data_IF_395343565275
#
_entry.id   IF_395343565275
#
_cell.length_a   1.000
_cell.length_b   1.000
_cell.length_c   1.000
_cell.angle_alpha   90.00
_cell.angle_beta   90.00
_cell.angle_gamma   90.00
#
_symmetry.space_group_name_H-M   'P 1'
#
loop_
_entity.id
_entity.type
_entity.pdbx_description
1 polymer ?
#
# COMPACT_ATOMS: atom_id res chain seq x y z
N UNK A 1 21.23 -8.28 0.40
CA UNK A 1 20.94 -9.23 -0.32
C UNK A 1 20.87 -9.17 -1.92
N UNK A 2 20.80 -10.26 -2.48
CA UNK A 2 21.12 -9.97 -3.85
C UNK A 2 19.31 -8.99 -4.57
N UNK A 3 18.53 -9.71 -4.14
CA UNK A 3 16.88 -8.92 -3.79
C UNK A 3 17.00 -7.51 -3.18
N UNK A 4 17.83 -6.89 -2.93
CA UNK A 4 17.58 -5.98 -2.03
C UNK A 4 17.88 -4.32 -3.12
N UNK A 5 17.01 -3.55 -3.02
CA UNK A 5 17.01 -2.33 -3.95
C UNK A 5 18.20 -1.29 -3.01
N UNK A 6 18.90 -1.73 -3.29
CA UNK A 6 19.94 -0.52 -2.85
C UNK A 6 20.72 0.51 -3.60
N UNK A 7 21.10 1.78 -2.93
CA UNK A 7 21.13 3.13 -3.39
C UNK A 7 22.17 2.55 -4.41
N UNK A 8 21.81 3.50 -5.54
CA UNK A 8 23.17 3.35 -6.73
C UNK A 8 23.49 2.07 -7.53
N UNK A 9 22.28 1.04 -7.02
CA UNK A 9 22.87 -0.28 -7.37
C UNK A 9 21.90 -0.46 -8.48
N UNK A 10 22.00 -1.40 -9.55
CA UNK A 10 21.51 -2.15 -10.43
C UNK A 10 21.03 -3.63 -10.26
N UNK A 11 19.65 -3.54 -10.00
CA UNK A 11 19.02 -4.79 -9.94
C UNK A 11 18.59 -5.16 -11.16
N UNK A 12 17.93 -6.54 -11.45
CA UNK A 12 17.22 -7.49 -12.04
C UNK A 12 15.65 -7.41 -11.35
N UNK A 13 14.82 -6.87 -12.61
CA UNK A 13 13.46 -6.69 -12.21
C UNK A 13 12.24 -7.30 -12.82
N UNK A 14 11.74 -7.71 -12.59
CA UNK A 14 10.29 -7.73 -13.51
C UNK A 14 9.54 -6.28 -13.26
N UNK A 15 8.92 -5.75 -13.85
CA UNK A 15 8.46 -4.67 -13.83
C UNK A 15 6.99 -4.61 -14.95
N UNK A 16 5.70 -3.95 -13.92
CA UNK A 16 4.65 -3.50 -14.48
C UNK A 16 4.59 -2.30 -14.49
N UNK A 17 4.56 -1.75 -15.80
CA UNK A 17 4.50 -0.42 -16.40
C UNK A 17 3.46 0.10 -16.70
N UNK A 18 2.50 1.16 -16.09
CA UNK A 18 1.46 1.67 -16.31
C UNK A 18 0.75 2.76 -16.54
N UNK A 19 -0.12 2.74 -17.91
CA UNK A 19 -0.29 4.51 -18.07
C UNK A 19 -2.21 4.33 -17.14
N UNK A 20 -2.55 4.97 -16.08
CA UNK A 20 -3.53 5.64 -15.98
C UNK A 20 -4.19 6.54 -15.80
N UNK A 21 -5.54 6.42 -16.21
CA UNK A 21 -5.96 7.79 -16.49
C UNK A 21 -6.61 8.55 -15.17
N UNK A 22 -7.64 9.90 -15.52
CA UNK A 22 -8.51 10.38 -14.46
C UNK A 22 -9.02 10.17 -13.69
N UNK A 23 -9.12 8.70 -13.90
CA UNK A 23 -10.84 8.14 -13.50
C UNK A 23 -9.72 7.20 -12.51
N UNK A 24 -8.17 6.54 -12.38
CA UNK A 24 -7.67 6.20 -11.45
C UNK A 24 -7.71 4.57 -12.31
N UNK A 25 -8.04 4.25 -13.45
CA UNK A 25 -7.83 3.42 -14.29
C UNK A 25 -6.91 2.95 -15.33
N UNK A 26 -6.41 1.92 -14.93
CA UNK A 26 -5.37 1.52 -16.10
C UNK A 26 -6.05 1.25 -17.31
N UNK A 27 -5.44 1.84 -18.16
CA UNK A 27 -5.84 2.18 -19.96
C UNK A 27 -4.44 1.31 -20.70
N UNK A 28 -3.24 1.21 -20.34
CA UNK A 28 -2.30 0.59 -21.09
C UNK A 28 -1.17 0.12 -19.93
N UNK A 29 -0.86 -1.15 -19.99
CA UNK A 29 0.28 -1.47 -19.35
C UNK A 29 1.31 -2.49 -20.41
N UNK A 30 2.48 -2.52 -19.68
CA UNK A 30 3.55 -3.47 -20.20
C UNK A 30 4.44 -3.87 -19.27
N UNK A 31 4.07 -5.33 -19.05
CA UNK A 31 5.47 -6.33 -18.37
C UNK A 31 6.65 -6.59 -19.07
N UNK A 32 7.71 -6.36 -18.29
CA UNK A 32 8.81 -6.48 -18.57
C UNK A 32 9.72 -6.80 -17.86
N UNK A 33 10.99 -7.53 -18.53
CA UNK A 33 12.17 -8.36 -17.87
C UNK A 33 13.23 -6.88 -17.87
N UNK A 34 13.55 -6.19 -16.54
CA UNK A 34 14.38 -4.52 -16.40
C UNK A 34 15.34 -4.68 -16.03
N UNK A 35 16.33 -3.87 -16.08
CA UNK A 35 17.72 -3.40 -14.77
C UNK A 35 17.37 -2.24 -14.42
N UNK A 36 16.90 -1.90 -13.26
CA UNK A 36 16.56 -0.84 -12.38
C UNK A 36 17.55 -0.30 -11.41
N UNK A 37 17.91 1.21 -11.39
CA UNK A 37 18.19 1.54 -10.29
C UNK A 37 18.22 2.71 -9.75
N UNK A 38 17.89 2.75 -8.49
CA UNK A 38 17.19 3.16 -7.13
C UNK A 38 17.86 4.29 -7.01
N UNK A 39 17.31 5.58 -7.36
CA UNK A 39 18.39 6.81 -7.03
C UNK A 39 18.75 7.35 -5.49
N UNK A 40 17.42 6.97 -4.86
CA UNK A 40 17.17 7.15 -3.52
C UNK A 40 16.93 5.38 -2.53
N UNK A 41 17.38 5.37 -1.38
CA UNK A 41 16.55 4.15 -0.79
C UNK A 41 15.60 5.00 0.32
N UNK A 42 14.55 5.58 0.18
CA UNK A 42 13.18 6.61 0.62
C UNK A 42 12.77 4.94 2.44
N UNK A 43 12.28 5.73 3.40
CA UNK A 43 11.96 4.73 4.42
C UNK A 43 10.46 5.53 4.64
N UNK A 44 9.29 4.64 5.16
CA UNK A 44 7.97 5.76 5.18
C UNK A 44 8.08 6.55 6.14
N UNK A 45 8.74 6.60 7.16
CA UNK A 45 8.89 7.82 8.50
C UNK A 45 9.34 8.85 7.55
N UNK A 46 10.37 9.16 6.57
CA UNK A 46 10.51 10.15 6.03
C UNK A 46 9.63 10.73 4.73
N UNK A 47 9.45 10.21 3.90
CA UNK A 47 8.31 9.94 2.99
C UNK A 47 7.20 10.70 4.18
N UNK A 48 6.21 10.31 4.85
CA UNK A 48 5.25 10.51 5.85
C UNK A 48 5.39 11.53 6.41
N UNK A 49 6.74 12.41 6.79
CA UNK A 49 7.24 13.60 7.38
C UNK A 49 7.05 14.83 5.92
N UNK A 50 7.74 14.88 5.40
CA UNK A 50 7.67 15.68 4.01
C UNK A 50 6.25 15.69 3.60
N UNK A 51 4.98 14.55 3.49
CA UNK A 51 3.82 14.73 2.87
C UNK A 51 2.98 15.76 3.87
N UNK A 52 3.14 15.60 5.28
CA UNK A 52 2.40 15.59 6.10
C UNK A 52 2.60 17.00 7.12
N UNK A 53 4.08 16.62 7.47
CA UNK A 53 4.32 17.97 8.26
C UNK A 53 5.67 18.54 7.34
N UNK A 54 5.70 19.09 6.21
CA UNK A 54 6.65 19.58 5.52
C UNK A 54 7.70 20.85 6.70
N UNK A 55 6.64 22.03 6.94
CA UNK A 55 6.96 22.85 8.07
C UNK A 55 7.73 22.35 8.93
N UNK A 56 7.51 21.11 9.65
CA UNK A 56 8.42 20.35 11.32
C UNK A 56 9.54 19.90 10.38
N UNK A 57 9.92 19.59 8.82
CA UNK A 57 11.20 18.89 8.93
C UNK A 57 11.67 19.62 7.67
N UNK A 58 12.35 21.25 7.67
CA UNK A 58 12.82 21.36 6.35
C UNK A 58 14.21 20.64 6.05
N UNK A 59 14.84 20.35 6.83
CA UNK A 59 16.01 19.49 6.57
C UNK A 59 15.75 18.19 5.86
N UNK A 60 14.36 17.34 5.67
CA UNK A 60 14.41 16.57 4.86
C UNK A 60 13.79 17.40 3.46
N UNK A 61 13.07 18.37 3.59
CA UNK A 61 12.23 19.55 2.12
C UNK A 61 14.00 19.74 1.93
N UNK A 62 15.16 19.85 2.26
CA UNK A 62 16.07 20.20 1.20
C UNK A 62 16.76 19.50 0.96
N UNK A 63 17.24 18.08 1.65
CA UNK A 63 17.48 16.78 1.30
C UNK A 63 16.77 16.06 0.32
N UNK A 64 16.11 16.08 0.49
CA UNK A 64 14.73 15.31 -0.98
C UNK A 64 14.06 16.49 -1.83
N UNK A 65 14.70 17.26 -2.15
CA UNK A 65 13.84 18.79 -2.73
C UNK A 65 13.44 18.19 -4.12
N UNK A 66 14.36 17.43 -4.72
CA UNK A 66 14.49 16.89 -6.06
C UNK A 66 13.04 15.90 -6.36
N UNK A 67 12.78 15.08 -5.15
CA UNK A 67 11.70 14.00 -5.55
C UNK A 67 10.29 14.31 -4.62
N UNK A 68 10.22 15.67 -3.87
CA UNK A 68 9.02 16.18 -3.14
C UNK A 68 7.90 16.10 -4.29
N UNK A 69 8.08 16.67 -5.77
CA UNK A 69 6.88 16.91 -6.60
C UNK A 69 6.70 15.18 -6.81
N UNK A 70 7.54 14.60 -7.09
CA UNK A 70 7.00 12.68 -7.09
C UNK A 70 6.21 12.33 -5.95
N UNK A 71 6.64 12.71 -4.90
CA UNK A 71 5.88 12.16 -3.49
C UNK A 71 4.75 13.01 -3.80
N UNK A 72 4.22 14.00 -4.20
CA UNK A 72 2.82 14.27 -3.94
C UNK A 72 1.84 13.84 -5.27
N UNK A 73 2.10 14.10 -6.42
CA UNK A 73 1.78 13.17 -7.68
C UNK A 73 1.41 12.07 -7.10
N UNK A 74 2.65 11.24 -6.11
CA UNK A 74 2.16 9.81 -5.92
C UNK A 74 1.01 9.42 -4.92
N UNK A 75 1.04 10.59 -3.90
CA UNK A 75 -0.24 10.59 -2.82
C UNK A 75 -1.00 11.15 -4.02
N UNK A 76 -1.06 12.20 -4.53
CA UNK A 76 -2.68 12.35 -5.68
C UNK A 76 -2.72 11.06 -6.35
N UNK A 77 -2.22 10.27 -7.00
CA UNK A 77 -2.46 9.34 -7.96
C UNK A 77 -3.21 7.93 -7.06
N UNK A 78 -2.54 7.95 -5.87
CA UNK A 78 -2.94 6.93 -4.55
C UNK A 78 -4.45 6.97 -3.86
N UNK A 79 -4.43 8.37 -3.64
CA UNK A 79 -6.24 8.56 -3.48
C UNK A 79 -7.39 8.92 -4.51
N UNK A 80 -6.53 8.91 -5.66
CA UNK A 80 -7.27 8.58 -6.89
C UNK A 80 -7.65 6.50 -7.18
N UNK A 81 -6.78 6.47 -7.16
CA UNK A 81 -6.80 4.49 -7.08
C UNK A 81 -7.58 4.26 -6.39
N UNK A 82 -7.24 4.59 -4.52
CA UNK A 82 -8.49 4.00 -3.54
C UNK A 82 -9.83 4.72 -3.65
N UNK A 83 -10.08 5.90 -4.11
CA UNK A 83 -11.38 6.05 -4.60
C UNK A 83 -11.96 5.24 -5.91
N UNK A 84 -11.19 4.69 -6.39
CA UNK A 84 -11.87 3.62 -7.39
C UNK A 84 -11.72 2.20 -6.77
N UNK A 85 -11.09 1.88 -6.05
CA UNK A 85 -11.71 0.42 -5.27
C UNK A 85 -12.80 1.14 -4.80
N UNK A 86 -12.94 1.92 -3.67
CA UNK A 86 -14.26 2.62 -3.22
C UNK A 86 -15.52 1.81 -3.40
N UNK A 87 -15.30 2.39 -4.99
CA UNK A 87 -16.78 2.89 -5.91
C UNK A 87 -16.66 0.84 -6.37
N UNK A 88 -15.67 0.26 -6.37
CA UNK A 88 -16.02 -1.20 -6.53
C UNK A 88 -16.43 -1.70 -5.20
N UNK A 89 -16.57 -1.38 -4.20
CA UNK A 89 -16.97 -1.72 -3.32
C UNK A 89 -15.96 -2.35 -2.08
N UNK A 90 -14.58 -1.77 -2.19
CA UNK A 90 -13.87 -2.15 -1.14
C UNK A 90 -13.63 -1.43 0.26
N UNK A 91 -14.14 -2.14 1.19
CA UNK A 91 -14.16 -1.68 2.34
C UNK A 91 -12.59 -1.99 3.12
N UNK A 92 -12.70 -0.66 3.42
CA UNK A 92 -11.01 -0.15 4.03
C UNK A 92 -11.24 -0.81 6.06
N UNK A 93 -10.59 -1.54 6.48
CA UNK A 93 -10.59 -2.39 7.58
C UNK A 93 -9.27 -1.76 8.38
N UNK A 94 -9.22 -0.65 9.19
CA UNK A 94 -8.24 -0.33 9.80
C UNK A 94 -8.06 -1.40 11.28
N UNK A 95 -7.37 -2.46 10.50
CA UNK A 95 -7.10 -3.41 12.02
C UNK A 95 -5.53 -3.30 12.43
N UNK A 96 -5.33 -2.44 13.18
CA UNK A 96 -3.92 -2.28 13.83
C UNK A 96 -2.97 -3.07 13.65
N UNK A 97 -2.09 -3.90 13.11
CA UNK A 97 -1.12 -4.77 13.40
C UNK A 97 0.02 -4.32 14.39
N UNK A 98 0.38 -5.74 14.60
CA UNK A 98 1.08 -5.49 15.92
C UNK A 98 2.56 -5.89 15.27
N UNK A 99 2.88 -4.71 15.80
CA UNK A 99 4.51 -4.78 15.30
C UNK A 99 5.49 -5.21 17.11
N UNK A 100 6.18 -6.34 17.13
CA UNK A 100 7.17 -6.73 18.52
C UNK A 100 8.42 -5.85 18.57
N UNK A 101 8.42 -5.40 19.13
CA UNK A 101 9.99 -4.73 19.30
C UNK A 101 11.06 -6.10 20.24
N UNK A 102 11.90 -6.44 19.33
CA UNK A 102 12.67 -7.60 20.36
C UNK A 102 14.57 -6.47 20.97
N UNK A 103 14.77 -6.63 21.69
CA UNK A 103 16.10 -6.60 22.09
C UNK A 103 17.54 -6.74 21.17
N UNK A 104 18.27 -6.70 22.04
CA UNK A 104 19.87 -7.20 21.14
C UNK A 104 20.02 -8.97 21.15
N UNK A 105 19.18 -9.30 22.28
CA UNK A 105 19.33 -10.90 22.43
C UNK A 105 18.32 -11.19 21.71
N UNK A 106 17.17 -11.01 21.03
CA UNK A 106 16.22 -11.41 19.99
C UNK A 106 14.74 -11.59 20.60
N UNK A 107 14.80 -11.08 22.02
CA UNK A 107 13.52 -11.10 23.33
C UNK A 107 12.55 -9.99 23.02
N UNK A 108 11.38 -10.27 22.79
CA UNK A 108 10.55 -9.28 23.00
C UNK A 108 10.12 -8.31 24.17
N UNK A 109 10.40 -6.78 23.79
CA UNK A 109 10.12 -6.16 24.91
C UNK A 109 9.31 -5.27 24.77
N UNK A 110 8.76 -4.85 23.99
CA UNK A 110 7.35 -4.04 23.50
C UNK A 110 6.62 -4.71 22.64
N UNK A 111 4.86 -4.72 22.57
CA UNK A 111 4.03 -5.02 21.46
C UNK A 111 3.76 -3.90 21.44
N UNK A 112 3.39 -3.13 20.24
CA UNK A 112 3.08 -1.91 19.61
C UNK A 112 1.89 -1.53 18.29
N UNK A 113 1.22 -1.31 17.95
CA UNK A 113 0.35 -0.97 16.76
C UNK A 113 1.66 -0.16 15.53
N UNK A 114 1.79 -1.20 14.81
CA UNK A 114 2.31 -1.22 13.56
C UNK A 114 1.49 0.09 12.62
N UNK A 115 2.38 1.51 12.57
CA UNK A 115 1.72 2.90 12.04
C UNK A 115 1.45 2.87 11.29
N UNK A 116 -0.15 2.75 10.24
CA UNK A 116 -0.48 3.27 9.24
C UNK A 116 -0.62 4.22 8.86
N UNK A 117 0.60 4.97 8.04
CA UNK A 117 0.44 6.58 7.45
C UNK A 117 0.38 6.26 5.94
N UNK A 118 0.58 8.03 5.55
CA UNK A 118 0.38 8.12 3.98
C UNK A 118 1.08 7.23 3.53
N UNK A 119 2.54 7.55 3.51
CA UNK A 119 3.36 6.55 2.75
C UNK A 119 3.30 4.74 3.08
N UNK A 120 2.73 4.35 4.18
CA UNK A 120 2.37 3.04 3.97
C UNK A 120 1.34 2.87 2.73
N UNK A 121 0.55 3.86 2.99
CA UNK A 121 -0.93 3.52 2.05
C UNK A 121 -0.89 3.96 0.84
N UNK A 122 -0.14 4.83 0.51
CA UNK A 122 0.76 4.95 -0.60
C UNK A 122 1.32 3.58 -1.67
N UNK A 123 2.04 2.69 -1.16
CA UNK A 123 2.91 1.92 -1.68
C UNK A 123 1.90 0.69 -1.73
N UNK A 124 0.86 0.68 -0.95
CA UNK A 124 -0.36 -0.17 -0.55
C UNK A 124 -1.41 -0.30 -1.97
N UNK A 125 -1.49 0.81 -2.54
CA UNK A 125 -2.51 1.19 -3.69
C UNK A 125 -1.66 0.64 -4.79
N UNK A 126 -0.03 1.38 -4.46
CA UNK A 126 0.31 0.64 -5.75
C UNK A 126 0.79 -0.49 -6.71
N UNK A 127 1.21 -1.45 -5.04
CA UNK A 127 1.47 -2.71 -4.79
C UNK A 127 -0.10 -3.58 -5.58
N UNK A 128 -1.14 -3.02 -4.70
CA UNK A 128 -2.38 -4.32 -5.18
C UNK A 128 -2.60 -3.82 -6.93
N UNK A 129 -2.63 -2.15 -7.16
CA UNK A 129 -2.89 -2.00 -8.79
C UNK A 129 -1.94 -2.92 -9.42
N UNK A 130 -0.29 -3.03 -9.16
CA UNK A 130 -0.09 -4.38 -9.74
C UNK A 130 -0.14 -5.44 -10.03
N UNK A 131 -0.68 -5.59 -8.74
CA UNK A 131 -1.16 -7.55 -8.26
C UNK A 131 -2.02 -7.49 -9.43
N UNK A 132 -2.91 -6.71 -9.47
CA UNK A 132 -4.26 -6.56 -10.13
C UNK A 132 -4.13 -6.44 -11.73
N UNK A 133 -3.28 -5.97 -12.42
CA UNK A 133 -3.05 -6.04 -13.65
C UNK A 133 -2.24 -6.75 -14.38
N UNK A 134 -1.49 -7.25 -13.48
CA UNK A 134 -0.44 -8.68 -13.86
C UNK A 134 -1.26 -9.80 -14.09
N UNK A 135 -2.48 -9.93 -12.57
CA UNK A 135 -3.28 -10.87 -12.69
C UNK A 135 -4.35 -10.95 -13.88
N UNK A 136 -4.86 -9.92 -14.13
CA UNK A 136 -6.12 -9.68 -15.50
C UNK A 136 -4.78 -10.19 -16.71
N UNK A 137 -4.17 -9.80 -16.91
CA UNK A 137 -3.19 -9.87 -17.90
C UNK A 137 -2.76 -11.53 -18.64
N UNK A 138 -2.65 -12.07 -17.67
CA UNK A 138 -2.19 -13.54 -17.62
C UNK A 138 -3.30 -14.80 -17.27
N UNK A 139 -4.67 -13.96 -16.83
CA UNK A 139 -5.94 -14.12 -16.58
C UNK A 139 -6.51 -14.52 -18.52
N UNK A 140 -6.69 -13.49 -18.40
CA UNK A 140 -7.04 -12.63 -20.23
C UNK A 140 -6.12 -13.49 -21.15
N UNK A 141 -5.03 -13.67 -21.26
CA UNK A 141 -4.41 -14.57 -22.23
C UNK A 141 -4.23 -16.07 -21.99
N UNK A 142 -4.71 -16.69 -20.94
CA UNK A 142 -4.86 -17.95 -20.54
C UNK A 142 -3.30 -18.92 -20.24
N UNK A 143 -2.54 -17.96 -20.03
CA UNK A 143 -1.31 -18.31 -19.91
C UNK A 143 -1.25 -18.63 -18.03
N UNK A 144 -0.40 -20.24 -18.09
CA UNK A 144 -0.56 -20.59 -16.74
C UNK A 144 0.48 -20.05 -15.88
N UNK A 145 -0.55 -19.15 -14.59
CA UNK A 145 0.14 -18.75 -13.70
C UNK A 145 -0.34 -18.83 -11.94
N UNK A 146 0.38 -18.61 -11.11
CA UNK A 146 -0.01 -19.12 -9.72
C UNK A 146 -0.77 -17.89 -9.26
N UNK A 147 -2.25 -17.87 -8.99
CA UNK A 147 -3.17 -16.97 -8.65
C UNK A 147 -3.22 -16.98 -6.81
N UNK A 148 -3.01 -16.18 -6.02
CA UNK A 148 -3.58 -16.06 -5.04
C UNK A 148 -5.14 -15.74 -5.09
N UNK A 149 -5.98 -16.49 -5.07
CA UNK A 149 -7.41 -15.97 -4.56
C UNK A 149 -8.09 -16.30 -3.10
N UNK A 150 -9.09 -15.93 -3.12
CA UNK A 150 -9.97 -16.15 -1.67
C UNK A 150 -11.07 -16.21 -2.31
N UNK A 151 -11.90 -17.14 -1.48
CA UNK A 151 -13.33 -17.52 -1.91
C UNK A 151 -14.26 -16.29 -1.54
N UNK A 152 -15.22 -16.69 -1.65
CA UNK A 152 -16.21 -15.99 -1.33
C UNK A 152 -16.79 -16.01 -0.16
N UNK A 153 -16.57 -14.58 0.95
CA UNK A 153 -17.18 -15.10 2.55
C UNK A 153 -18.60 -16.16 2.72
N UNK A 154 -18.05 -17.01 3.86
CA UNK A 154 -19.26 -17.91 4.23
C UNK A 154 -20.21 -17.23 4.53
N UNK A 155 -21.59 -17.27 4.15
CA UNK A 155 -22.61 -16.59 4.81
C UNK A 155 -23.26 -16.46 6.35
N UNK A 156 -23.12 -17.37 6.93
CA UNK A 156 -23.04 -17.50 8.35
C UNK A 156 -21.95 -16.59 8.60
N UNK A 157 -20.55 -16.52 8.65
CA UNK A 157 -19.77 -15.91 9.14
C UNK A 157 -19.73 -14.30 8.89
N UNK A 158 -20.30 -13.89 7.56
CA UNK A 158 -21.09 -12.68 7.46
C UNK A 158 -22.03 -12.17 8.35
N UNK A 159 -23.12 -12.69 8.41
CA UNK A 159 -24.42 -12.26 9.30
C UNK A 159 -23.80 -12.52 11.03
N UNK A 160 -22.77 -12.81 11.21
CA UNK A 160 -22.01 -13.15 12.66
C UNK A 160 -21.45 -12.12 12.59
N UNK A 161 -20.46 -11.40 11.74
CA UNK A 161 -19.70 -10.02 11.83
C UNK A 161 -20.78 -8.62 11.51
N UNK A 162 -21.35 -9.12 10.59
CA UNK A 162 -22.93 -7.94 10.65
C UNK A 162 -23.19 -7.80 11.89
N UNK A 163 -23.77 -8.92 12.83
CA UNK A 163 -23.94 -8.46 14.02
C UNK A 163 -23.37 -8.22 15.09
N UNK A 164 -22.20 -8.80 15.50
CA UNK A 164 -21.14 -8.19 15.84
C UNK A 164 -20.84 -6.42 15.81
N UNK A 165 -20.74 -5.82 14.43
CA UNK A 165 -20.31 -4.75 13.94
C UNK A 165 -21.55 -4.11 14.28
N UNK A 166 -22.94 -4.45 14.44
CA UNK A 166 -24.20 -3.38 14.74
C UNK A 166 -23.80 -3.39 16.45
N UNK A 167 -23.73 -4.75 17.24
CA UNK A 167 -23.82 -4.00 18.24
C UNK A 167 -22.70 -3.30 18.39
N UNK A 168 -21.38 -2.76 18.36
CA UNK A 168 -20.30 -2.22 18.88
C UNK A 168 -20.58 -0.55 18.37
N UNK A 169 -21.50 -0.79 17.15
CA UNK A 169 -21.70 0.64 16.73
C UNK A 169 -22.55 1.35 17.32
N UNK A 170 -23.58 0.43 17.38
CA UNK A 170 -25.18 1.21 18.23
C UNK A 170 -24.89 1.75 19.83
N UNK A 171 -24.91 3.38 19.40
CA UNK A 171 -24.52 3.83 20.81
C UNK A 171 -25.54 3.25 21.85
N UNK A 172 -24.91 3.19 23.05
CA UNK A 172 -25.30 2.50 24.25
C UNK A 172 -26.57 3.03 25.30
N UNK A 173 -27.68 2.51 25.11
CA UNK A 173 -28.79 3.01 25.86
C UNK A 173 -28.62 3.79 27.62
N UNK A 174 -27.64 3.68 27.65
CA UNK A 174 -26.52 5.05 28.88
C UNK A 174 -25.71 6.40 28.47
N UNK A 175 -25.68 6.39 27.10
CA UNK A 175 -25.61 7.67 26.43
C UNK A 175 -26.62 8.40 26.00
N UNK A 176 -27.75 8.49 26.38
CA UNK A 176 -29.50 8.87 26.24
C UNK A 176 -29.57 9.77 27.28
#
# INVERSE_FOLDING_TARGET
GICSLNEGQERLALSCIMTINEKGRVIGHQIAETVIRVDRRMTYTAVNAILTEPEAHPELMEEYHELVPMFRQMQELSALIRSCRKERGAIDFEFPESKVILDAEGTPVEICPYPSNVATRMIEDFMLMANETVAEEYCTREIPFLYRTHDKPDGDRMEATLTLCLLYTSPSPRDS
#
